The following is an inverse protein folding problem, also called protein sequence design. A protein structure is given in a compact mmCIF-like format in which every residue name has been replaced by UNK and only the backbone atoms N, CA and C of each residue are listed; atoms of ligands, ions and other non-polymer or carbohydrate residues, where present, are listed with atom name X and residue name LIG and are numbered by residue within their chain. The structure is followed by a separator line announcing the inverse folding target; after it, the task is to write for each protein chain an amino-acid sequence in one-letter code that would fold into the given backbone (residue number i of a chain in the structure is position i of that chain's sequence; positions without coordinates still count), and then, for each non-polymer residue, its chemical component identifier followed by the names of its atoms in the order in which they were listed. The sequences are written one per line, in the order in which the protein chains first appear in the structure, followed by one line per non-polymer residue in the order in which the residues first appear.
data_IF_649424477966
#
_entry.id   IF_649424477966
#
_cell.length_a   1.000
_cell.length_b   1.000
_cell.length_c   1.000
_cell.angle_alpha   90.00
_cell.angle_beta   90.00
_cell.angle_gamma   90.00
#
_symmetry.space_group_name_H-M   'P 1'
#
loop_
_entity.id
_entity.type
_entity.pdbx_description
1 polymer ?
#
# COMPACT_ATOMS: atom_id res chain seq x y z
N UNK A 1 -33.66 -34.93 1.35
CA UNK A 1 -32.80 -34.56 2.46
C UNK A 1 -31.24 -34.23 0.96
N UNK A 2 -30.99 -33.48 0.66
CA UNK A 2 -29.36 -32.62 0.21
C UNK A 2 -29.29 -31.39 0.99
N UNK A 3 -28.36 -31.20 1.65
CA UNK A 3 -28.03 -29.90 2.76
C UNK A 3 -26.42 -29.88 2.09
N UNK A 4 -26.49 -29.12 0.71
CA UNK A 4 -25.30 -28.77 0.24
C UNK A 4 -24.54 -27.98 1.31
N UNK A 5 -23.54 -28.73 1.87
CA UNK A 5 -22.48 -27.97 2.86
C UNK A 5 -21.29 -27.48 1.87
N UNK A 6 -21.38 -25.97 1.31
CA UNK A 6 -19.82 -25.83 0.78
C UNK A 6 -18.59 -25.14 1.19
N UNK A 7 -17.97 -26.68 1.04
CA UNK A 7 -16.90 -27.23 1.92
C UNK A 7 -15.80 -25.56 1.03
N UNK A 8 -15.74 -24.99 1.72
CA UNK A 8 -14.39 -24.10 1.51
C UNK A 8 -13.33 -24.05 2.58
N UNK A 9 -12.80 -25.01 1.93
CA UNK A 9 -11.23 -25.44 2.57
C UNK A 9 -10.42 -24.29 2.94
N UNK A 10 -11.29 -22.92 3.99
CA UNK A 10 -10.09 -22.77 4.48
C UNK A 10 -8.75 -23.36 5.17
N UNK A 11 -7.73 -23.07 4.67
CA UNK A 11 -6.30 -23.35 4.46
C UNK A 11 -5.73 -22.28 6.05
N UNK A 12 -5.20 -23.32 6.81
CA UNK A 12 -5.34 -23.19 8.47
C UNK A 12 -3.70 -21.69 8.42
N UNK A 13 -3.39 -21.91 7.12
CA UNK A 13 -2.00 -21.19 7.01
C UNK A 13 -1.82 -19.62 6.92
N UNK A 14 -3.19 -19.10 6.73
CA UNK A 14 -2.92 -17.59 6.55
C UNK A 14 -3.65 -17.29 8.10
N UNK A 15 -2.64 -16.72 8.71
CA UNK A 15 -2.19 -15.75 9.85
C UNK A 15 -2.74 -15.18 9.75
N UNK A 16 -3.42 -14.04 9.91
CA UNK A 16 -3.99 -12.76 10.07
C UNK A 16 -2.45 -11.64 10.36
N UNK A 17 -1.53 -12.19 10.81
CA UNK A 17 -0.08 -11.82 11.29
C UNK A 17 0.26 -11.11 9.51
N UNK A 18 -0.05 -11.94 8.36
CA UNK A 18 0.78 -11.55 7.17
C UNK A 18 0.02 -10.21 6.52
N UNK A 19 -1.05 -9.87 6.89
CA UNK A 19 -1.74 -8.70 6.87
C UNK A 19 -1.06 -7.15 7.68
N UNK A 20 -0.72 -7.69 8.90
CA UNK A 20 0.04 -6.77 10.01
C UNK A 20 1.56 -6.92 10.13
N UNK A 21 2.19 -7.67 9.18
CA UNK A 21 3.60 -7.93 8.81
C UNK A 21 3.95 -6.59 7.93
N UNK A 22 4.53 -5.80 8.75
CA UNK A 22 5.46 -4.53 8.53
C UNK A 22 6.36 -4.64 6.95
N UNK A 23 6.09 -6.03 6.72
CA UNK A 23 7.10 -6.44 5.67
C UNK A 23 6.18 -6.53 4.30
N UNK A 24 5.00 -6.37 4.46
CA UNK A 24 3.95 -6.71 3.32
C UNK A 24 4.25 -5.26 2.59
N UNK A 25 4.65 -5.32 1.09
CA UNK A 25 4.63 -4.45 0.60
C UNK A 25 3.47 -3.60 0.16
N UNK A 26 2.43 -4.02 0.18
CA UNK A 26 0.63 -3.49 -0.02
C UNK A 26 0.36 -2.95 1.14
N UNK A 27 1.29 -3.12 2.34
CA UNK A 27 0.48 -2.26 3.90
C UNK A 27 0.61 -0.48 3.50
N UNK A 28 -0.93 -0.97 4.56
CA UNK A 28 -1.10 0.84 4.27
C UNK A 28 -1.26 0.73 5.90
N UNK A 29 -0.63 1.40 6.45
CA UNK A 29 -0.67 1.91 7.79
C UNK A 29 -1.87 2.63 8.98
N UNK A 30 -2.09 2.18 9.47
CA UNK A 30 -3.39 2.47 10.18
C UNK A 30 -3.62 5.09 10.04
N UNK A 31 -2.90 4.72 10.44
CA UNK A 31 -2.37 6.38 10.49
C UNK A 31 -1.59 7.23 8.82
N UNK A 32 -2.05 6.46 8.04
CA UNK A 32 -2.05 7.03 6.62
C UNK A 32 -3.36 7.63 6.46
N UNK A 33 -2.70 9.20 6.03
CA UNK A 33 -4.28 10.00 5.71
C UNK A 33 -4.10 10.19 4.18
N UNK A 34 -5.17 10.02 3.14
CA UNK A 34 -5.08 9.91 1.74
C UNK A 34 -5.22 11.74 1.46
N UNK A 35 -5.54 12.54 2.60
CA UNK A 35 -5.81 14.06 2.32
C UNK A 35 -4.74 14.41 2.82
N UNK A 36 -3.32 14.34 3.55
CA UNK A 36 -2.36 14.84 3.64
C UNK A 36 -1.53 15.17 2.90
N UNK A 37 -0.97 16.69 2.75
CA UNK A 37 -0.23 17.39 2.32
C UNK A 37 1.23 16.80 2.44
N UNK A 38 1.67 16.17 1.51
CA UNK A 38 3.11 15.64 1.42
C UNK A 38 4.28 16.81 1.60
N UNK A 39 3.93 18.03 0.69
CA UNK A 39 5.04 18.92 0.52
C UNK A 39 4.00 20.24 0.47
N UNK A 40 4.18 21.02 1.36
CA UNK A 40 3.14 22.12 1.42
C UNK A 40 3.54 23.54 0.14
N UNK A 41 4.64 23.62 -0.18
CA UNK A 41 4.77 24.06 -1.48
C UNK A 41 4.62 23.44 -2.87
N UNK A 42 3.58 24.17 -3.67
CA UNK A 42 3.74 23.89 -4.55
C UNK A 42 4.49 23.90 -6.03
N UNK A 43 4.54 22.47 -6.38
CA UNK A 43 5.37 22.46 -7.77
C UNK A 43 5.50 23.69 -8.86
N UNK A 44 6.57 24.24 -8.96
CA UNK A 44 6.93 25.41 -10.06
C UNK A 44 7.71 25.06 -10.85
N UNK A 45 8.51 25.82 -11.52
CA UNK A 45 8.86 25.84 -12.81
C UNK A 45 10.95 25.59 -12.00
N UNK A 46 10.86 26.45 -11.03
CA UNK A 46 12.56 26.65 -10.35
C UNK A 46 12.59 26.05 -8.89
N UNK A 47 11.33 25.28 -8.79
CA UNK A 47 11.52 24.68 -7.46
C UNK A 47 11.57 23.27 -7.69
N UNK A 48 11.67 22.37 -8.72
CA UNK A 48 11.55 20.98 -8.83
C UNK A 48 12.69 20.45 -8.42
N UNK A 49 13.80 20.65 -8.15
CA UNK A 49 14.74 19.62 -7.18
C UNK A 49 14.51 19.68 -5.61
N UNK A 50 14.33 21.15 -4.94
CA UNK A 50 13.53 20.87 -3.94
C UNK A 50 12.30 20.27 -3.52
N UNK A 51 11.56 20.73 -4.72
CA UNK A 51 9.93 19.94 -4.24
C UNK A 51 10.46 18.24 -4.20
N UNK A 52 10.75 17.74 -5.36
CA UNK A 52 11.65 16.41 -5.70
C UNK A 52 12.10 16.08 -4.17
N UNK A 53 13.06 16.47 -3.65
CA UNK A 53 13.51 16.26 -2.44
C UNK A 53 12.63 15.74 -1.35
N UNK A 54 11.57 16.78 -1.18
CA UNK A 54 10.78 16.72 -0.33
C UNK A 54 9.83 16.08 -0.65
N UNK A 55 9.10 15.58 -1.20
CA UNK A 55 8.31 14.93 -1.57
C UNK A 55 8.84 13.32 -1.58
N UNK A 56 10.51 12.94 -2.01
CA UNK A 56 10.49 11.65 -1.86
C UNK A 56 11.09 11.56 0.00
N UNK A 57 11.39 12.27 0.35
CA UNK A 57 11.91 12.18 2.06
C UNK A 57 10.02 11.79 2.48
N UNK A 58 9.27 12.62 2.03
CA UNK A 58 7.63 12.42 2.94
C UNK A 58 6.98 11.22 2.49
N UNK A 59 7.47 9.99 1.12
CA UNK A 59 7.02 9.37 0.47
C UNK A 59 8.27 8.03 1.91
N UNK A 60 9.75 8.30 1.23
CA UNK A 60 10.17 7.30 1.96
C UNK A 60 10.07 7.51 3.63
N UNK A 61 9.59 8.02 4.46
CA UNK A 61 9.04 8.27 5.75
C UNK A 61 8.09 6.79 6.27
N UNK A 62 7.25 6.85 5.15
CA UNK A 62 6.03 6.06 5.08
C UNK A 62 6.50 4.62 4.37
N UNK A 63 7.74 4.60 3.55
CA UNK A 63 7.92 3.24 2.74
C UNK A 63 6.67 3.16 1.76
N UNK A 64 6.63 4.36 1.18
CA UNK A 64 5.36 4.35 -0.23
C UNK A 64 6.44 4.95 -1.69
N UNK A 65 7.48 4.94 -1.77
CA UNK A 65 8.24 5.09 -2.47
C UNK A 65 7.70 4.36 -4.01
N UNK A 66 8.13 2.79 -3.46
CA UNK A 66 7.99 1.69 -4.26
C UNK A 66 6.25 2.04 -5.04
N UNK A 67 5.48 2.47 -4.18
CA UNK A 67 4.07 2.85 -5.06
C UNK A 67 4.28 3.44 -6.30
N UNK A 68 5.16 5.00 -6.12
CA UNK A 68 5.12 5.95 -6.68
C UNK A 68 6.59 5.77 -8.03
N UNK A 69 7.34 4.68 -8.20
CA UNK A 69 8.41 4.35 -8.95
C UNK A 69 7.99 3.17 -9.13
N UNK A 70 7.45 2.61 -9.07
CA UNK A 70 6.33 1.52 -10.06
C UNK A 70 7.57 0.39 -9.06
N UNK A 71 8.30 0.25 -8.51
CA UNK A 71 8.84 -0.54 -8.14
C UNK A 71 8.04 -1.71 -7.27
N UNK A 72 6.84 -1.19 -6.80
CA UNK A 72 5.80 -2.40 -6.29
C UNK A 72 4.34 -2.25 -7.13
N UNK A 73 4.69 -3.18 -8.04
CA UNK A 73 2.93 -3.32 -9.08
C UNK A 73 1.86 -3.45 -8.59
N UNK A 74 0.61 -2.65 -9.23
CA UNK A 74 -0.63 -3.28 -8.80
C UNK A 74 -0.76 -4.34 -8.14
N UNK A 75 -1.43 -5.14 -7.16
CA UNK A 75 -1.84 -6.52 -6.84
C UNK A 75 -2.67 -7.10 -8.26
N UNK A 76 -2.79 -8.37 -8.87
CA UNK A 76 -3.43 -9.08 -9.78
C UNK A 76 -4.65 -8.68 -8.93
N UNK A 77 -5.88 -8.83 -10.04
CA UNK A 77 -7.42 -8.95 -9.54
C UNK A 77 -7.60 -10.20 -9.09
N UNK A 78 -6.91 -11.25 -9.23
CA UNK A 78 -7.13 -12.33 -7.87
C UNK A 78 -6.77 -12.46 -6.93
N UNK A 79 -5.64 -11.49 -6.61
CA UNK A 79 -4.85 -11.83 -5.23
C UNK A 79 -5.84 -11.44 -4.52
N UNK A 80 -5.60 -11.39 -3.03
CA UNK A 80 -6.14 -11.00 -2.17
C UNK A 80 -6.20 -9.87 -1.29
N UNK A 81 -4.75 -9.03 -2.11
CA UNK A 81 -4.37 -7.45 -1.84
C UNK A 81 -5.39 -6.45 -2.78
N UNK A 82 -6.20 -6.89 -3.93
CA UNK A 82 -6.22 -6.34 -5.19
C UNK A 82 -8.19 -4.99 -4.66
N UNK A 83 -8.61 -5.36 -3.27
CA UNK A 83 -9.31 -5.02 -2.58
C UNK A 83 -9.58 -4.34 -1.17
N UNK A 84 -8.03 -4.55 -1.15
CA UNK A 84 -7.80 -3.88 0.84
C UNK A 84 -7.63 -2.37 0.65
#
# INVERSE_FOLDING_TARGET
MVNVVNNVTVDPTISNDEFNNGNNPYYIHQSDNPGALLVTQPLGSDNYNSWKRSMFMALSTKNKIGFVDGSIPAPATTSPNYSA
#
